data_IF_000442479430
#
_entry.id   IF_000442479430
#
_cell.length_a   1.000
_cell.length_b   1.000
_cell.length_c   1.000
_cell.angle_alpha   90.00
_cell.angle_beta   90.00
_cell.angle_gamma   90.00
#
_symmetry.space_group_name_H-M   'P 1'
#
loop_
_entity.id
_entity.type
_entity.pdbx_description
1 polymer ?
#
# COMPACT_ATOMS: atom_id res chain seq x y z
N UNK A 1 -16.80 -18.30 12.28
CA UNK A 1 -17.40 -17.51 11.81
C UNK A 1 -16.64 -17.23 11.05
N UNK A 2 -17.04 -16.43 10.28
CA UNK A 2 -16.84 -15.87 8.91
C UNK A 2 -15.98 -14.68 8.95
N UNK A 3 -15.79 -14.09 10.71
CA UNK A 3 -15.12 -13.01 10.75
C UNK A 3 -14.25 -12.75 10.13
N UNK A 4 -13.13 -14.38 10.23
CA UNK A 4 -11.84 -13.60 10.08
C UNK A 4 -11.21 -13.29 8.47
N UNK A 5 -12.31 -13.54 7.86
CA UNK A 5 -12.32 -12.92 6.26
C UNK A 5 -12.04 -11.52 6.14
N UNK A 6 -12.59 -10.44 7.31
CA UNK A 6 -12.29 -9.55 7.20
C UNK A 6 -10.72 -8.92 7.42
N UNK A 7 -10.39 -9.58 7.70
CA UNK A 7 -8.74 -9.10 8.13
C UNK A 7 -7.99 -9.46 6.81
N UNK A 8 -8.53 -10.00 5.64
CA UNK A 8 -7.86 -9.98 4.59
C UNK A 8 -7.99 -8.67 3.61
N UNK A 9 -9.27 -7.67 3.62
CA UNK A 9 -9.91 -7.02 3.23
C UNK A 9 -8.86 -5.46 3.32
N UNK A 10 -8.56 -5.12 1.99
CA UNK A 10 -7.54 -4.04 2.23
C UNK A 10 -8.46 -2.45 2.91
N UNK A 11 -7.93 -2.11 3.42
CA UNK A 11 -8.75 -0.98 3.98
C UNK A 11 -8.00 0.77 3.65
N UNK A 12 -9.04 1.61 2.46
CA UNK A 12 -8.32 3.22 2.12
C UNK A 12 -7.68 3.82 3.13
N UNK A 13 -6.47 4.18 2.84
CA UNK A 13 -5.76 4.64 3.91
C UNK A 13 -5.39 6.44 2.91
N UNK A 14 -5.05 7.37 3.73
CA UNK A 14 -4.43 8.21 3.43
C UNK A 14 -2.80 8.58 3.05
N UNK A 15 -2.09 8.66 2.01
CA UNK A 15 -0.86 8.19 2.28
C UNK A 15 -0.47 9.87 1.31
N UNK A 16 0.39 10.80 1.64
CA UNK A 16 0.96 11.68 0.81
C UNK A 16 2.52 10.97 0.67
N UNK A 17 2.49 11.17 -0.75
CA UNK A 17 3.66 10.74 -1.31
C UNK A 17 4.50 11.92 -2.41
N UNK A 18 5.82 11.53 -2.60
CA UNK A 18 6.44 12.44 -3.03
C UNK A 18 6.41 12.22 -4.81
N UNK A 19 7.49 12.60 -5.61
CA UNK A 19 7.40 12.82 -6.99
C UNK A 19 7.31 11.49 -7.16
N UNK A 20 8.26 10.82 -6.82
CA UNK A 20 8.61 9.67 -7.10
C UNK A 20 7.69 8.63 -6.86
N UNK A 21 6.29 8.92 -6.25
CA UNK A 21 5.80 7.60 -5.70
C UNK A 21 6.15 7.19 -4.24
N UNK A 22 6.84 7.20 -3.82
CA UNK A 22 7.23 7.30 -2.46
C UNK A 22 6.77 7.66 -1.26
N UNK A 23 6.08 6.73 -0.16
CA UNK A 23 5.25 7.45 0.43
C UNK A 23 6.22 8.49 1.64
N UNK A 24 5.56 9.36 2.14
CA UNK A 24 6.14 9.87 3.03
C UNK A 24 5.69 10.25 4.66
N UNK A 25 4.40 10.00 4.17
CA UNK A 25 2.92 10.15 5.58
C UNK A 25 2.11 9.13 5.15
N UNK A 26 1.77 8.40 6.19
CA UNK A 26 0.24 7.87 6.20
C UNK A 26 -0.39 7.97 7.16
N UNK A 27 -1.76 8.37 6.88
CA UNK A 27 -2.61 9.07 7.79
C UNK A 27 -2.17 10.22 8.69
N UNK A 28 -1.29 11.06 8.37
CA UNK A 28 -0.49 12.08 9.03
C UNK A 28 0.31 11.60 9.99
N UNK A 29 1.03 10.61 10.06
CA UNK A 29 2.07 9.85 10.52
C UNK A 29 3.09 9.63 9.58
N UNK A 30 4.33 10.72 9.83
CA UNK A 30 5.66 10.50 9.24
C UNK A 30 6.11 9.15 8.87
N UNK A 31 6.75 8.93 7.69
CA UNK A 31 7.19 7.69 7.30
C UNK A 31 9.12 7.71 7.98
N UNK A 32 9.39 7.12 9.08
CA UNK A 32 10.62 6.97 9.13
C UNK A 32 11.32 6.06 8.05
N UNK A 33 11.42 5.06 7.41
CA UNK A 33 12.14 5.15 6.63
C UNK A 33 10.94 3.16 5.39
N UNK A 34 11.50 3.24 4.56
CA UNK A 34 10.84 2.55 3.62
C UNK A 34 12.18 1.41 3.73
N UNK A 35 11.37 -0.09 4.24
CA UNK A 35 12.03 -0.73 4.82
C UNK A 35 12.03 -1.80 3.21
N UNK A 36 10.78 -1.92 2.32
CA UNK A 36 10.88 -2.76 0.77
C UNK A 36 9.97 -2.43 0.34
N UNK A 37 9.78 -1.98 -0.91
CA UNK A 37 9.76 -1.93 -2.09
C UNK A 37 9.56 -2.73 -3.36
N UNK A 38 8.01 -3.66 -3.39
CA UNK A 38 7.91 -4.69 -4.21
C UNK A 38 6.61 -4.31 -5.50
N UNK A 39 6.72 -4.85 -6.51
CA UNK A 39 5.51 -4.58 -7.60
C UNK A 39 5.07 -5.84 -7.68
N UNK A 40 3.78 -6.07 -7.65
CA UNK A 40 2.87 -7.25 -8.09
C UNK A 40 2.21 -7.01 -9.09
N UNK A 41 2.71 -7.84 -10.30
CA UNK A 41 2.04 -8.02 -11.37
C UNK A 41 1.00 -9.06 -11.81
N UNK A 42 -0.49 -9.21 -11.88
CA UNK A 42 -1.50 -10.68 -12.11
C UNK A 42 -1.82 -10.09 -13.28
N UNK A 43 -2.48 -11.32 -13.65
CA UNK A 43 -3.66 -11.16 -14.97
C UNK A 43 -2.74 -10.42 -16.06
N UNK A 44 -1.32 -10.85 -16.40
CA UNK A 44 -0.24 -10.17 -17.28
C UNK A 44 -0.99 -10.35 -18.60
N UNK A 45 -2.05 -12.07 -18.64
CA UNK A 45 -2.24 -12.63 -20.34
C UNK A 45 -3.90 -11.37 -20.47
N UNK A 46 -4.06 -10.77 -19.50
CA UNK A 46 -4.99 -9.69 -19.71
C UNK A 46 -5.36 -8.80 -20.93
N UNK A 47 -6.43 -7.80 -21.05
CA UNK A 47 -6.47 -6.29 -21.80
C UNK A 47 -6.24 -5.74 -20.37
N UNK A 48 -6.21 -6.09 -19.38
CA UNK A 48 -6.26 -5.21 -18.26
C UNK A 48 -5.47 -6.16 -16.97
N UNK A 49 -4.22 -6.25 -17.05
CA UNK A 49 -3.26 -6.26 -16.36
C UNK A 49 -3.60 -5.85 -15.21
N UNK A 50 -3.40 -6.70 -13.82
CA UNK A 50 -3.18 -5.83 -12.75
C UNK A 50 -2.09 -5.46 -11.77
N UNK A 51 -1.88 -4.47 -11.39
CA UNK A 51 -0.64 -4.33 -10.86
C UNK A 51 -0.70 -3.37 -9.52
N UNK A 52 0.20 -4.21 -8.89
CA UNK A 52 -0.04 -3.21 -7.63
C UNK A 52 1.94 -2.92 -6.84
N UNK A 53 1.63 -1.77 -6.27
CA UNK A 53 3.72 -1.07 -6.03
C UNK A 53 3.07 -1.14 -4.78
N UNK A 54 3.80 -1.95 -3.83
CA UNK A 54 3.78 -2.30 -2.14
C UNK A 54 4.77 -1.83 -1.60
N UNK A 55 5.09 -1.60 -0.78
CA UNK A 55 5.67 -0.56 0.08
C UNK A 55 5.75 -0.92 1.73
N UNK A 56 6.58 -1.20 2.07
CA UNK A 56 6.90 -1.53 3.60
C UNK A 56 7.04 -0.29 4.56
N UNK A 57 6.86 -0.20 5.21
CA UNK A 57 7.38 1.32 6.21
C UNK A 57 7.29 1.22 7.26
N UNK A 58 8.11 2.03 7.97
CA UNK A 58 8.14 1.97 9.32
C UNK A 58 7.88 3.52 9.74
N UNK A 59 6.57 3.63 10.57
CA UNK A 59 6.24 5.03 10.85
C UNK A 59 6.75 5.88 12.19
N UNK A 60 7.13 6.71 12.13
CA UNK A 60 7.46 7.54 13.58
C UNK A 60 7.23 6.98 14.64
N UNK A 61 5.70 6.55 15.01
CA UNK A 61 4.84 6.13 15.51
C UNK A 61 5.92 4.71 16.33
N UNK A 62 6.67 4.05 15.56
CA UNK A 62 7.21 2.88 15.24
C UNK A 62 6.29 1.58 14.72
N UNK A 63 5.22 1.94 14.13
CA UNK A 63 4.27 0.68 13.52
C UNK A 63 5.19 0.70 12.50
N UNK A 64 5.17 -0.74 11.79
CA UNK A 64 4.58 -1.41 10.73
C UNK A 64 3.43 -1.44 10.02
N UNK A 65 4.22 -0.85 8.61
CA UNK A 65 2.85 -0.73 7.65
C UNK A 65 2.73 -1.30 6.69
N UNK A 66 2.28 -1.98 5.50
CA UNK A 66 2.53 -2.30 4.37
C UNK A 66 1.39 -1.75 3.86
N UNK A 67 1.47 -0.24 2.76
CA UNK A 67 0.77 0.16 1.98
C UNK A 67 0.94 -0.12 0.71
N UNK A 68 -0.07 -0.03 -0.57
CA UNK A 68 -0.26 -0.46 -1.84
C UNK A 68 -0.94 0.77 -2.57
N UNK A 69 -0.58 0.90 -3.84
CA UNK A 69 -1.50 1.67 -4.63
C UNK A 69 -1.33 0.64 -6.35
N UNK A 70 -2.16 1.33 -6.78
CA UNK A 70 -2.20 0.43 -8.41
C UNK A 70 -1.80 2.09 -9.26
N UNK A 71 -0.60 1.86 -9.65
CA UNK A 71 -0.34 2.90 -10.33
C UNK A 71 -1.19 2.86 -11.72
N UNK A 72 -1.19 4.45 -11.97
CA UNK A 72 -2.04 4.86 -13.60
C UNK A 72 -3.38 4.48 -13.37
N UNK A 73 -3.78 3.68 -12.13
CA UNK A 73 -5.04 3.97 -12.22
C UNK A 73 -5.72 4.92 -11.50
N UNK A 74 -5.56 4.84 -10.85
CA UNK A 74 -6.00 6.31 -9.09
C UNK A 74 -4.77 6.39 -8.65
N UNK A 75 -4.66 7.47 -7.68
CA UNK A 75 -4.37 7.66 -6.68
C UNK A 75 -4.38 7.40 -5.24
N UNK A 76 -5.52 6.33 -5.25
CA UNK A 76 -5.97 5.83 -3.92
C UNK A 76 -5.26 4.70 -3.16
N UNK A 77 -4.90 4.75 -2.06
CA UNK A 77 -3.42 3.71 -1.62
C UNK A 77 -4.87 3.38 -0.33
N UNK A 78 -4.57 1.54 -0.13
CA UNK A 78 -4.53 0.77 0.42
C UNK A 78 -3.86 0.28 1.34
N UNK A 79 -4.30 0.40 2.94
CA UNK A 79 -3.31 -0.46 4.07
C UNK A 79 -3.55 -1.70 3.60
N UNK A 80 -2.89 -2.41 4.10
CA UNK A 80 -2.71 -4.36 3.80
C UNK A 80 -2.57 -4.72 5.26
N UNK A 81 -3.76 -5.28 5.67
CA UNK A 81 -3.43 -5.93 7.11
C UNK A 81 -3.04 -7.28 7.03
N UNK A 82 -2.01 -7.11 8.09
CA UNK A 82 -1.48 -8.34 7.92
C UNK A 82 -2.40 -9.81 9.24
#
# INVERSE_FOLDING_TARGET
MSARRSVYWPRTVAVEAGSDGVPSAVESVSVDAVREEWLVEDRWWTPRPLRRRYFELVLDDGRNVVVFCEPGLTSRWFLQRA
#
